data_IF_516927458612
#
_entry.id   IF_516927458612
#
_cell.length_a   1.000
_cell.length_b   1.000
_cell.length_c   1.000
_cell.angle_alpha   90.00
_cell.angle_beta   90.00
_cell.angle_gamma   90.00
#
_symmetry.space_group_name_H-M   'P 1'
#
loop_
_entity.id
_entity.type
_entity.pdbx_description
1 polymer ?
#
# COMPACT_ATOMS: atom_id res chain seq x y z
N UNK A 1 14.02 35.83 -11.38
CA UNK A 1 12.83 34.72 -11.84
C UNK A 1 12.61 34.97 -10.21
N UNK A 2 11.53 34.86 -9.21
CA UNK A 2 11.23 34.13 -8.04
C UNK A 2 11.38 32.79 -8.23
N UNK A 3 11.43 32.09 -6.60
CA UNK A 3 11.37 30.87 -7.06
C UNK A 3 9.97 30.39 -6.65
N UNK A 4 9.75 29.18 -7.18
CA UNK A 4 8.72 28.84 -6.38
C UNK A 4 8.53 28.09 -5.34
N UNK A 5 7.33 28.60 -4.86
CA UNK A 5 7.95 28.04 -2.95
C UNK A 5 6.72 26.70 -2.75
N UNK A 6 5.45 26.37 -3.60
CA UNK A 6 5.02 24.90 -3.46
C UNK A 6 5.07 24.17 -4.20
N UNK A 7 5.44 23.11 -3.86
CA UNK A 7 5.76 21.50 -4.36
C UNK A 7 5.23 21.38 -5.72
N UNK A 8 5.60 20.32 -6.25
CA UNK A 8 5.41 19.90 -7.61
C UNK A 8 3.88 19.42 -7.58
N UNK A 9 3.15 19.59 -8.07
CA UNK A 9 2.07 19.65 -8.54
C UNK A 9 1.56 17.79 -8.14
N UNK A 10 0.38 17.56 -6.92
CA UNK A 10 -0.24 16.40 -6.43
C UNK A 10 1.19 15.90 -5.50
N UNK A 11 2.34 16.16 -4.89
CA UNK A 11 3.35 16.17 -4.40
C UNK A 11 3.20 17.33 -3.17
N UNK A 12 3.27 16.75 -2.09
CA UNK A 12 3.39 17.51 -0.19
C UNK A 12 4.26 17.74 -0.05
N UNK A 13 5.19 18.50 0.86
CA UNK A 13 5.55 18.26 2.50
C UNK A 13 5.11 17.96 3.52
N UNK A 14 6.04 16.95 4.31
CA UNK A 14 4.85 16.21 5.14
C UNK A 14 5.86 17.34 6.43
N UNK A 15 4.47 17.78 7.40
CA UNK A 15 5.11 18.36 8.58
C UNK A 15 5.46 17.73 9.31
N UNK A 16 6.22 18.25 10.60
CA UNK A 16 7.06 17.47 11.91
C UNK A 16 5.71 16.13 12.63
N UNK A 17 4.62 16.83 12.89
CA UNK A 17 3.29 16.46 13.55
C UNK A 17 2.70 14.92 12.83
N UNK A 18 2.53 15.31 11.23
CA UNK A 18 2.28 14.29 10.38
C UNK A 18 3.25 13.17 10.41
N UNK A 19 4.72 13.65 10.33
CA UNK A 19 5.83 13.03 10.37
C UNK A 19 6.14 11.72 11.33
N UNK A 20 5.81 12.05 12.31
CA UNK A 20 5.75 11.58 13.87
C UNK A 20 4.84 10.62 13.99
N UNK A 21 4.00 10.51 13.45
CA UNK A 21 2.63 9.40 12.69
C UNK A 21 3.29 8.58 11.92
N UNK A 22 3.68 8.78 10.85
CA UNK A 22 4.30 8.17 9.74
C UNK A 22 5.48 6.88 10.28
N UNK A 23 6.28 7.52 11.05
CA UNK A 23 7.82 7.28 11.98
C UNK A 23 7.32 5.89 12.70
N UNK A 24 5.95 6.72 13.63
CA UNK A 24 5.37 5.20 14.33
C UNK A 24 5.06 4.27 13.61
N UNK A 25 4.31 4.20 12.89
CA UNK A 25 3.63 3.05 11.70
C UNK A 25 4.69 2.52 10.83
N UNK A 26 5.45 3.19 10.41
CA UNK A 26 7.10 2.47 9.97
C UNK A 26 7.26 1.42 10.59
N UNK A 27 7.73 1.81 12.19
CA UNK A 27 7.96 1.00 13.20
C UNK A 27 8.00 0.20 13.20
N UNK A 28 6.36 0.31 13.76
CA UNK A 28 5.15 -0.83 13.89
C UNK A 28 4.82 -1.84 12.41
N UNK A 29 5.21 -1.31 11.57
CA UNK A 29 5.03 -2.39 10.76
C UNK A 29 6.28 -2.84 10.47
N UNK A 30 7.12 -2.61 10.50
CA UNK A 30 8.76 -3.57 10.40
C UNK A 30 8.18 -4.60 11.77
N UNK A 31 8.21 -4.53 12.88
CA UNK A 31 8.06 -4.85 14.04
C UNK A 31 7.34 -6.30 13.86
N UNK A 32 5.64 -5.59 13.65
CA UNK A 32 4.60 -6.61 13.50
C UNK A 32 5.04 -7.72 11.97
N UNK A 33 5.39 -7.23 10.84
CA UNK A 33 5.79 -8.13 9.78
C UNK A 33 7.13 -8.67 9.82
N UNK A 34 8.02 -7.97 11.11
CA UNK A 34 9.61 -9.15 11.26
C UNK A 34 8.53 -10.33 12.11
N UNK A 35 7.59 -9.86 13.20
CA UNK A 35 6.70 -11.43 13.57
C UNK A 35 6.75 -12.62 12.99
N UNK A 36 6.32 -12.55 11.83
CA UNK A 36 5.80 -13.15 10.47
C UNK A 36 6.84 -13.82 9.35
N UNK A 37 8.18 -12.82 10.16
CA UNK A 37 9.25 -13.43 9.27
C UNK A 37 9.59 -13.00 8.24
N UNK A 38 9.43 -11.50 7.86
CA UNK A 38 9.38 -10.65 6.33
C UNK A 38 10.76 -10.13 7.00
N UNK A 39 11.43 -9.60 5.88
CA UNK A 39 12.92 -9.57 6.25
C UNK A 39 13.19 -8.02 4.85
N UNK A 40 13.24 -6.94 5.53
CA UNK A 40 13.17 -5.81 5.08
C UNK A 40 14.38 -5.68 3.85
N UNK A 41 14.02 -5.33 2.62
CA UNK A 41 15.02 -5.17 1.27
C UNK A 41 14.97 -3.98 1.18
N UNK A 42 15.79 -3.22 0.44
CA UNK A 42 15.63 -1.88 -0.38
C UNK A 42 15.96 -2.21 -2.10
N UNK A 43 15.33 -1.32 -2.84
CA UNK A 43 15.97 -1.53 -4.37
C UNK A 43 15.53 -0.04 -4.58
N UNK A 44 16.35 0.33 -6.30
CA UNK A 44 16.66 1.83 -6.25
C UNK A 44 15.31 2.12 -6.85
N UNK A 45 15.08 3.77 -6.77
CA UNK A 45 14.11 4.33 -6.98
C UNK A 45 13.68 5.01 -9.05
N UNK A 46 14.86 4.52 -9.03
CA UNK A 46 15.13 4.81 -10.64
C UNK A 46 15.07 3.35 -11.22
N UNK A 47 14.50 2.64 -12.61
CA UNK A 47 13.99 1.77 -12.91
C UNK A 47 14.66 2.16 -14.77
N UNK A 48 15.01 0.68 -15.16
CA UNK A 48 15.24 0.96 -16.78
C UNK A 48 13.63 1.31 -17.17
N UNK A 49 13.46 2.30 -18.33
CA UNK A 49 12.22 2.32 -18.85
C UNK A 49 12.35 1.32 -19.83
N UNK A 50 12.27 0.31 -20.25
CA UNK A 50 12.11 -1.33 -20.62
C UNK A 50 11.67 -1.98 -19.76
N UNK A 51 11.71 -1.96 -18.63
CA UNK A 51 11.15 -2.72 -17.31
C UNK A 51 10.02 -2.13 -16.86
N UNK A 52 9.67 -1.06 -16.89
CA UNK A 52 8.57 0.29 -16.32
C UNK A 52 7.58 0.33 -17.60
N UNK A 53 7.66 0.12 -18.62
CA UNK A 53 7.01 -0.41 -20.10
C UNK A 53 6.85 -1.33 -20.95
N UNK A 54 7.25 -2.33 -20.25
CA UNK A 54 7.09 -3.79 -20.33
C UNK A 54 5.61 -4.36 -20.43
N UNK A 55 4.90 -4.06 -20.86
CA UNK A 55 3.26 -4.98 -20.83
C UNK A 55 2.44 -4.95 -19.77
N UNK A 56 2.73 -3.94 -19.03
CA UNK A 56 1.46 -3.59 -17.73
C UNK A 56 -0.09 -2.56 -18.76
N UNK A 57 0.28 -2.86 -20.16
CA UNK A 57 -1.07 -2.42 -20.64
C UNK A 57 -1.05 -0.75 -20.76
N UNK A 58 -0.99 -0.54 -21.89
CA UNK A 58 -0.82 1.34 -22.64
C UNK A 58 -1.38 2.54 -21.57
N UNK A 59 -2.26 1.80 -20.39
CA UNK A 59 -2.92 3.18 -19.80
C UNK A 59 -1.79 3.40 -18.32
N UNK A 60 -1.44 2.63 -18.21
CA UNK A 60 -0.61 2.59 -16.42
C UNK A 60 1.38 3.59 -17.30
N UNK A 61 1.65 3.26 -18.54
CA UNK A 61 2.97 3.74 -19.31
C UNK A 61 2.76 5.17 -19.37
N UNK A 62 1.59 5.56 -19.60
CA UNK A 62 1.45 7.20 -19.71
C UNK A 62 1.34 7.98 -17.78
N UNK A 63 1.14 6.98 -16.86
CA UNK A 63 1.93 7.06 -15.62
C UNK A 63 3.32 7.59 -15.21
N UNK A 64 3.67 6.91 -15.70
CA UNK A 64 5.24 7.28 -15.56
C UNK A 64 6.09 8.14 -15.82
N UNK A 65 6.67 8.61 -14.48
CA UNK A 65 7.88 9.82 -14.66
C UNK A 65 9.31 8.87 -15.00
N UNK A 66 9.27 9.57 -17.05
CA UNK A 66 10.49 9.29 -17.22
C UNK A 66 11.50 10.27 -17.18
N UNK A 67 12.57 9.34 -17.31
CA UNK A 67 14.17 10.93 -16.56
C UNK A 67 14.79 10.50 -18.51
N UNK A 68 15.10 11.63 -18.29
CA UNK A 68 15.84 11.96 -19.60
C UNK A 68 16.94 11.36 -19.88
N UNK A 69 17.58 10.90 -21.12
CA UNK A 69 19.50 10.39 -21.31
C UNK A 69 20.44 11.54 -20.52
N UNK A 70 21.42 11.53 -20.61
CA UNK A 70 22.19 12.73 -19.89
C UNK A 70 23.61 12.68 -21.09
N UNK A 71 23.86 13.66 -20.72
CA UNK A 71 25.43 14.17 -21.77
C UNK A 71 25.01 14.04 -23.13
N UNK A 72 25.97 13.39 -24.01
CA UNK A 72 25.98 12.70 -25.02
C UNK A 72 25.19 11.65 -25.94
N UNK A 73 24.51 11.56 -25.09
CA UNK A 73 23.54 9.95 -24.69
C UNK A 73 21.75 11.16 -25.24
N UNK A 74 21.77 12.07 -25.06
CA UNK A 74 20.81 13.59 -24.96
C UNK A 74 21.07 14.23 -26.29
N UNK A 75 20.21 13.54 -27.54
CA UNK A 75 20.30 14.16 -28.76
C UNK A 75 19.05 14.59 -29.56
N UNK A 76 18.66 15.35 -28.74
CA UNK A 76 17.20 16.48 -28.97
C UNK A 76 17.41 16.78 -30.43
N UNK A 77 18.31 17.15 -31.09
CA UNK A 77 18.07 17.20 -32.47
C UNK A 77 18.00 16.28 -33.65
N UNK A 78 18.37 14.65 -33.45
CA UNK A 78 18.22 14.11 -33.70
C UNK A 78 17.25 12.68 -33.37
N UNK A 79 16.31 13.23 -32.35
CA UNK A 79 15.23 11.97 -31.79
C UNK A 79 14.02 12.55 -32.46
N UNK A 80 13.31 11.40 -33.21
CA UNK A 80 12.12 11.14 -33.84
C UNK A 80 10.99 10.69 -32.76
N UNK A 81 11.46 10.48 -31.57
CA UNK A 81 10.29 9.73 -30.78
C UNK A 81 10.86 10.32 -29.12
N UNK A 82 10.07 9.69 -28.05
CA UNK A 82 10.04 10.07 -26.57
C UNK A 82 11.14 9.21 -26.32
N UNK A 83 11.30 7.90 -27.27
CA UNK A 83 11.98 6.95 -26.63
C UNK A 83 13.19 6.99 -26.75
N UNK A 84 13.50 8.04 -27.94
CA UNK A 84 14.70 7.96 -28.21
C UNK A 84 15.88 8.93 -26.81
N UNK A 85 14.70 9.73 -26.15
CA UNK A 85 15.25 10.95 -25.25
C UNK A 85 15.39 10.04 -24.05
N UNK A 86 14.74 9.16 -23.52
CA UNK A 86 14.81 8.38 -22.22
C UNK A 86 15.22 6.91 -21.97
N UNK A 87 16.21 6.88 -21.13
CA UNK A 87 16.71 5.64 -20.31
C UNK A 87 15.89 4.97 -19.31
N UNK A 88 15.41 5.88 -18.54
CA UNK A 88 15.23 5.57 -17.47
C UNK A 88 13.82 6.51 -16.74
N UNK A 89 13.18 5.86 -15.32
CA UNK A 89 11.88 6.41 -15.13
C UNK A 89 11.68 5.66 -13.52
N UNK A 90 10.67 6.69 -13.10
CA UNK A 90 10.58 6.57 -11.07
C UNK A 90 9.87 5.23 -11.51
N UNK A 91 10.17 4.38 -10.58
CA UNK A 91 9.56 3.30 -10.07
C UNK A 91 7.86 3.53 -9.72
N UNK A 92 6.88 2.95 -10.40
CA UNK A 92 5.77 3.08 -10.56
C UNK A 92 5.13 2.85 -8.99
N UNK A 93 5.62 1.58 -8.62
CA UNK A 93 5.12 0.12 -8.07
C UNK A 93 6.67 -0.38 -7.13
N UNK A 94 6.73 -0.89 -6.13
CA UNK A 94 7.63 -1.60 -5.42
C UNK A 94 7.84 -3.12 -6.27
N UNK A 95 6.67 -3.92 -7.00
CA UNK A 95 6.30 -5.21 -7.49
C UNK A 95 7.33 -5.74 -8.29
N UNK A 96 7.43 -4.89 -9.17
CA UNK A 96 8.56 -4.99 -10.38
C UNK A 96 9.89 -4.87 -10.45
N UNK A 97 10.58 -3.80 -9.01
CA UNK A 97 11.86 -3.91 -8.66
C UNK A 97 11.96 -4.75 -8.23
N UNK A 98 11.30 -5.08 -7.32
CA UNK A 98 11.16 -6.64 -6.19
C UNK A 98 11.23 -7.95 -7.24
N UNK A 99 10.55 -8.34 -8.58
CA UNK A 99 10.82 -8.50 -8.96
C UNK A 99 12.28 -9.27 -9.78
N UNK A 100 12.75 -7.85 -10.63
CA UNK A 100 14.31 -7.57 -11.07
C UNK A 100 15.04 -8.42 -9.83
N UNK A 101 14.78 -7.95 -8.60
CA UNK A 101 16.01 -8.04 -7.47
C UNK A 101 16.09 -9.58 -7.00
N UNK A 102 15.06 -10.10 -6.46
CA UNK A 102 15.07 -11.61 -6.99
C UNK A 102 15.18 -12.23 -7.66
N UNK A 103 15.26 -12.31 -9.28
CA UNK A 103 16.19 -12.27 -10.28
C UNK A 103 17.75 -12.25 -10.10
N UNK A 104 17.79 -11.07 -9.86
CA UNK A 104 19.37 -11.39 -9.83
C UNK A 104 19.75 -12.26 -8.37
N UNK A 105 19.24 -12.28 -7.35
CA UNK A 105 19.49 -12.76 -6.13
C UNK A 105 19.09 -13.71 -5.61
N UNK A 106 18.35 -14.57 -6.37
CA UNK A 106 17.31 -15.69 -5.71
C UNK A 106 18.44 -16.66 -5.04
N UNK A 107 19.12 -16.95 -5.76
CA UNK A 107 20.29 -18.17 -5.02
C UNK A 107 20.91 -17.92 -3.65
N UNK A 108 20.97 -16.70 -3.19
CA UNK A 108 21.41 -15.68 -1.97
C UNK A 108 19.94 -15.51 -1.19
N UNK A 109 18.77 -15.86 -1.78
CA UNK A 109 17.77 -15.69 -0.39
C UNK A 109 17.33 -16.86 0.00
N UNK A 110 16.58 -17.01 1.02
CA UNK A 110 15.96 -18.12 1.68
C UNK A 110 14.43 -18.55 0.38
N UNK A 111 14.20 -20.11 0.64
CA UNK A 111 13.14 -19.99 -0.05
C UNK A 111 12.00 -21.00 0.63
N UNK A 112 10.82 -20.25 0.86
CA UNK A 112 9.96 -19.16 0.68
C UNK A 112 10.96 -17.72 0.95
N UNK A 113 11.15 -16.84 0.04
CA UNK A 113 11.45 -15.52 0.58
C UNK A 113 10.41 -14.69 0.82
N UNK A 114 10.40 -14.16 2.53
CA UNK A 114 9.34 -13.21 2.71
C UNK A 114 10.05 -12.18 2.82
N UNK A 115 9.57 -11.06 1.65
CA UNK A 115 10.05 -9.56 1.44
C UNK A 115 9.44 -8.31 2.32
N UNK A 116 10.14 -7.65 2.98
CA UNK A 116 9.07 -6.10 3.24
C UNK A 116 9.89 -5.05 2.81
N UNK A 117 9.11 -4.54 1.25
CA UNK A 117 9.61 -3.49 0.80
C UNK A 117 9.06 -2.47 1.21
N UNK A 118 9.68 -1.17 1.09
CA UNK A 118 9.22 0.11 2.08
C UNK A 118 9.74 1.31 1.42
N UNK A 119 9.04 1.84 0.52
CA UNK A 119 9.60 3.51 -0.26
C UNK A 119 8.71 4.07 -0.76
N UNK A 120 9.23 5.37 -1.28
CA UNK A 120 8.39 6.49 -2.46
C UNK A 120 7.62 4.85 -3.77
N UNK A 121 7.08 5.90 -4.24
CA UNK A 121 6.76 5.36 -5.36
C UNK A 121 5.87 6.84 -6.39
N UNK A 122 5.90 6.95 -7.91
CA UNK A 122 5.69 8.15 -8.32
C UNK A 122 4.51 7.20 -9.64
N UNK A 123 3.47 8.12 -9.66
CA UNK A 123 2.68 7.93 -10.32
C UNK A 123 1.99 9.43 -10.75
N UNK A 124 2.21 9.90 -12.06
CA UNK A 124 1.04 11.06 -12.81
C UNK A 124 0.03 11.15 -13.01
N UNK A 125 -0.61 10.12 -11.42
CA UNK A 125 -2.20 10.50 -11.54
C UNK A 125 -2.76 12.17 -11.73
N UNK A 126 -4.06 12.01 -11.49
CA UNK A 126 -4.99 13.02 -11.10
C UNK A 126 -5.00 13.22 -9.86
N UNK A 127 -4.30 14.20 -8.88
CA UNK A 127 -4.36 14.23 -7.42
C UNK A 127 -5.94 14.17 -7.03
N UNK A 128 -6.11 13.61 -5.77
CA UNK A 128 -7.41 13.54 -5.23
C UNK A 128 -7.25 13.31 -4.00
N UNK A 129 -7.88 13.01 -2.94
CA UNK A 129 -8.14 12.98 -1.57
C UNK A 129 -7.23 11.26 -1.49
N UNK A 130 -6.38 11.06 -0.84
CA UNK A 130 -5.42 10.06 -0.36
C UNK A 130 -4.76 9.61 -1.60
N UNK A 131 -4.75 10.41 -2.59
CA UNK A 131 -3.86 9.59 -3.75
C UNK A 131 -3.17 10.92 -4.39
N UNK A 132 -2.03 10.88 -3.88
CA UNK A 132 -0.89 11.81 -4.17
C UNK A 132 0.34 11.04 -5.24
N UNK A 133 0.78 11.81 -6.57
CA UNK A 133 1.69 11.44 -7.34
C UNK A 133 2.92 11.15 -6.57
N UNK A 134 3.61 11.32 -5.47
CA UNK A 134 4.58 10.45 -4.93
C UNK A 134 3.96 10.09 -3.67
N UNK A 135 4.04 8.96 -2.72
CA UNK A 135 3.27 8.45 -2.24
C UNK A 135 4.50 7.41 -1.91
N UNK A 136 4.53 6.65 -0.13
CA UNK A 136 4.86 5.61 0.34
C UNK A 136 4.01 4.53 -0.12
N UNK A 137 4.32 3.31 -0.77
CA UNK A 137 4.31 2.03 -0.51
C UNK A 137 4.97 0.86 0.44
N UNK A 138 4.05 0.21 1.28
CA UNK A 138 4.68 -0.79 2.20
C UNK A 138 4.01 -2.38 1.74
N UNK A 139 5.32 -2.94 1.47
CA UNK A 139 4.40 -3.96 0.35
C UNK A 139 4.82 -5.60 0.87
N UNK A 140 4.52 -6.26 1.37
CA UNK A 140 4.96 -7.51 1.98
C UNK A 140 4.82 -8.72 0.76
N UNK A 141 5.85 -9.23 0.68
CA UNK A 141 5.45 -10.23 -0.68
C UNK A 141 6.12 -11.82 0.00
N UNK A 142 5.30 -12.30 -0.88
CA UNK A 142 6.18 -14.33 -0.77
C UNK A 142 6.28 -15.05 -2.04
N UNK A 143 7.40 -14.96 -2.18
CA UNK A 143 8.14 -15.55 -3.47
C UNK A 143 8.85 -16.82 -3.44
N UNK A 144 8.15 -18.22 -3.72
CA UNK A 144 8.26 -19.28 -3.87
C UNK A 144 7.98 -20.33 -2.95
N UNK A 145 6.59 -19.54 -2.74
CA UNK A 145 5.18 -20.18 -1.71
C UNK A 145 4.14 -20.99 -3.15
N UNK A 146 4.10 -22.04 -3.46
CA UNK A 146 3.35 -22.40 -4.24
C UNK A 146 1.66 -22.77 -3.86
N UNK A 147 1.80 -23.08 -2.20
CA UNK A 147 0.59 -23.12 -1.85
C UNK A 147 -0.56 -21.81 -1.47
N UNK A 148 -1.86 -21.75 -0.95
CA UNK A 148 -2.67 -20.74 -0.39
C UNK A 148 -1.79 -20.31 0.58
N UNK A 149 -0.94 -20.84 1.39
CA UNK A 149 0.07 -20.33 2.72
C UNK A 149 0.43 -19.16 2.43
N UNK A 150 0.87 -18.73 1.61
CA UNK A 150 1.20 -17.23 1.15
C UNK A 150 -0.26 -16.14 1.17
N UNK A 151 -1.22 -16.60 0.79
CA UNK A 151 -2.10 -15.63 0.91
C UNK A 151 -2.54 -15.70 2.24
N UNK A 152 -2.73 -16.64 2.95
CA UNK A 152 -3.09 -16.75 4.04
C UNK A 152 -2.09 -16.10 5.59
N UNK A 153 -1.02 -16.35 5.30
CA UNK A 153 -0.35 -15.38 5.84
C UNK A 153 0.04 -13.96 5.63
N UNK A 154 -0.09 -13.37 4.51
CA UNK A 154 -0.58 -12.06 3.82
C UNK A 154 -1.41 -11.34 4.63
N UNK A 155 -2.51 -12.05 4.48
CA UNK A 155 -3.64 -11.39 5.27
C UNK A 155 -3.83 -11.35 6.57
N UNK A 156 -3.49 -12.15 7.16
CA UNK A 156 -3.14 -12.20 8.81
C UNK A 156 -2.02 -11.40 9.25
N UNK A 157 -0.99 -10.82 8.35
CA UNK A 157 -0.22 -10.08 8.94
C UNK A 157 -0.36 -8.93 8.85
N UNK A 158 -1.25 -8.33 7.56
CA UNK A 158 -1.58 -6.94 7.36
C UNK A 158 -2.50 -6.52 8.44
N UNK A 159 -3.52 -7.67 8.13
CA UNK A 159 -4.84 -7.70 9.41
C UNK A 159 -4.69 -7.36 10.43
N UNK A 160 -3.04 -8.39 11.29
CA UNK A 160 -2.52 -7.80 12.52
C UNK A 160 -2.05 -6.34 12.84
N UNK A 161 -1.36 -5.95 11.91
CA UNK A 161 -1.12 -4.32 11.67
C UNK A 161 -1.71 -3.15 11.63
N UNK A 162 -2.78 -3.89 11.48
CA UNK A 162 -4.44 -3.08 11.05
C UNK A 162 -5.16 -2.53 12.40
N UNK A 163 -5.47 -4.41 13.17
CA UNK A 163 -5.41 -4.13 14.71
C UNK A 163 -4.86 -3.50 15.46
N UNK A 164 -3.47 -3.54 15.88
CA UNK A 164 -2.50 -2.87 16.15
C UNK A 164 -2.73 -1.09 16.37
N UNK A 165 -2.83 -0.64 15.36
CA UNK A 165 -3.41 0.49 14.78
C UNK A 165 -4.90 1.29 15.10
N UNK A 166 -5.92 0.46 16.22
CA UNK A 166 -7.18 0.30 16.50
C UNK A 166 -8.05 0.38 15.54
N UNK A 167 -7.65 -0.29 13.60
CA UNK A 167 -8.85 -0.10 13.11
C UNK A 167 -9.36 -1.62 13.25
N UNK A 168 -11.15 -1.26 13.13
CA UNK A 168 -11.92 -2.47 13.30
C UNK A 168 -13.30 -2.16 12.24
N UNK A 169 -13.93 -3.62 12.43
CA UNK A 169 -14.70 -3.30 11.47
C UNK A 169 -14.49 -2.91 9.83
N UNK A 170 -13.50 -3.39 9.70
CA UNK A 170 -13.01 -3.67 8.27
C UNK A 170 -13.06 -4.56 7.56
N UNK A 171 -13.24 -4.64 5.73
CA UNK A 171 -13.94 -6.12 5.28
C UNK A 171 -12.42 -6.40 4.45
N UNK A 172 -11.94 -7.58 4.38
CA UNK A 172 -11.02 -8.24 3.23
C UNK A 172 -11.83 -8.85 2.61
N UNK A 173 -12.35 -8.65 1.07
CA UNK A 173 -12.72 -8.66 0.17
C UNK A 173 -11.60 -9.72 -0.57
N UNK A 174 -12.11 -10.56 -0.96
CA UNK A 174 -11.14 -11.95 -1.78
C UNK A 174 -12.10 -12.36 -2.96
N UNK A 175 -10.98 -12.76 -4.16
CA UNK A 175 -11.89 -12.84 -5.17
C UNK A 175 -10.39 -14.18 -6.02
N UNK A 176 -10.75 -15.14 -6.90
CA UNK A 176 -9.46 -15.53 -7.83
C UNK A 176 -9.69 -14.68 -9.50
N UNK A 177 -8.44 -14.27 -9.95
CA UNK A 177 -8.53 -14.09 -11.35
C UNK A 177 -9.46 -15.41 -12.26
N UNK A 178 -8.73 -16.65 -12.01
CA UNK A 178 -9.27 -17.70 -12.51
C UNK A 178 -11.13 -18.30 -12.68
N UNK A 179 -11.41 -17.62 -11.57
CA UNK A 179 -13.27 -17.94 -10.86
C UNK A 179 -13.58 -17.43 -12.10
N UNK A 180 -13.19 -15.85 -11.69
CA UNK A 180 -13.35 -14.60 -12.90
C UNK A 180 -13.73 -14.82 -14.13
N UNK A 181 -12.69 -15.41 -14.80
CA UNK A 181 -12.14 -16.19 -16.73
C UNK A 181 -13.54 -17.22 -16.53
N UNK A 182 -13.63 -18.04 -15.63
CA UNK A 182 -14.82 -18.78 -15.51
C UNK A 182 -16.18 -18.68 -16.05
N UNK A 183 -16.02 -17.83 -14.65
CA UNK A 183 -17.71 -17.20 -15.04
C UNK A 183 -18.34 -16.46 -16.22
N UNK A 184 -17.01 -15.74 -16.79
CA UNK A 184 -16.75 -15.05 -18.47
C UNK A 184 -17.20 -15.89 -19.20
N UNK A 185 -16.24 -17.49 -19.27
CA UNK A 185 -16.17 -18.32 -19.98
C UNK A 185 -17.68 -19.14 -19.88
N UNK A 186 -18.25 -19.70 -18.77
CA UNK A 186 -19.33 -20.07 -18.97
C UNK A 186 -20.23 -19.12 -19.69
N UNK A 187 -20.48 -18.02 -19.24
CA UNK A 187 -21.25 -17.32 -19.78
C UNK A 187 -21.62 -17.01 -21.45
N UNK A 188 -20.32 -17.31 -22.15
CA UNK A 188 -20.23 -17.46 -23.41
C UNK A 188 -19.78 -16.34 -24.00
N UNK A 189 -18.71 -15.35 -23.46
CA UNK A 189 -17.85 -14.30 -23.80
C UNK A 189 -16.50 -15.15 -24.01
N UNK A 190 -16.17 -14.92 -25.54
CA UNK A 190 -15.12 -14.67 -25.96
C UNK A 190 -13.57 -14.56 -24.76
N UNK A 191 -12.64 -15.41 -25.29
CA UNK A 191 -11.12 -14.85 -24.19
C UNK A 191 -10.58 -13.77 -24.66
N UNK A 192 -10.71 -13.19 -25.31
CA UNK A 192 -10.22 -11.85 -25.89
C UNK A 192 -11.01 -10.77 -25.76
N UNK A 193 -12.54 -11.14 -25.24
CA UNK A 193 -13.41 -9.94 -24.42
C UNK A 193 -13.03 -9.63 -22.89
N UNK A 194 -12.47 -11.14 -22.20
CA UNK A 194 -12.12 -10.94 -20.89
C UNK A 194 -11.99 -9.22 -20.16
N UNK A 195 -10.91 -8.68 -20.13
CA UNK A 195 -10.54 -7.97 -20.07
C UNK A 195 -11.60 -6.57 -19.84
N UNK A 196 -11.97 -6.61 -21.07
CA UNK A 196 -12.73 -5.85 -21.25
C UNK A 196 -14.33 -5.43 -20.56
N UNK A 197 -14.98 -7.24 -20.25
CA UNK A 197 -15.78 -7.54 -19.50
C UNK A 197 -15.48 -7.18 -17.96
N UNK A 198 -14.48 -7.55 -17.33
CA UNK A 198 -13.61 -7.57 -16.45
C UNK A 198 -13.72 -5.93 -15.76
N UNK A 199 -13.34 -4.93 -16.82
CA UNK A 199 -13.54 -3.78 -16.89
C UNK A 199 -14.28 -3.40 -16.43
N UNK A 200 -15.51 -3.08 -16.51
CA UNK A 200 -16.78 -2.69 -17.13
C UNK A 200 -17.66 -3.47 -15.50
N UNK A 201 -17.27 -4.70 -15.81
CA UNK A 201 -17.57 -5.43 -13.67
C UNK A 201 -16.95 -4.93 -12.79
N UNK A 202 -15.71 -3.92 -12.68
CA UNK A 202 -15.11 -3.25 -11.63
C UNK A 202 -15.73 -2.15 -11.37
N UNK A 203 -16.94 -1.86 -11.96
CA UNK A 203 -17.47 -0.28 -11.74
C UNK A 203 -18.72 -0.81 -11.09
N UNK A 204 -19.19 -2.20 -10.88
CA UNK A 204 -20.49 -2.76 -10.46
C UNK A 204 -20.90 -1.67 -9.32
N UNK A 205 -20.11 -1.58 -7.71
CA UNK A 205 -20.05 -0.62 -6.90
C UNK A 205 -20.54 0.70 -7.42
N UNK A 206 -20.24 1.21 -8.33
CA UNK A 206 -20.51 2.62 -8.37
C UNK A 206 -21.95 2.39 -9.47
N UNK A 207 -22.14 1.98 -10.38
CA UNK A 207 -23.37 1.92 -11.19
C UNK A 207 -24.26 0.62 -11.33
N UNK A 208 -23.95 -0.60 -10.22
CA UNK A 208 -24.74 -1.25 -9.75
C UNK A 208 -24.93 -2.30 -10.96
N UNK A 209 -25.87 -3.84 -10.98
CA UNK A 209 -26.07 -4.67 -12.14
C UNK A 209 -26.85 -4.01 -13.05
N UNK A 210 -27.20 -2.97 -13.05
CA UNK A 210 -28.22 -2.75 -14.33
C UNK A 210 -27.03 -1.53 -15.46
N UNK A 211 -26.37 -0.91 -14.33
CA UNK A 211 -25.59 0.01 -15.31
C UNK A 211 -24.36 -1.29 -16.07
N UNK A 212 -24.17 -2.18 -15.13
CA UNK A 212 -22.99 -2.60 -15.75
C UNK A 212 -23.34 -3.46 -17.21
N UNK A 213 -24.85 -4.15 -16.90
CA UNK A 213 -25.60 -4.69 -18.36
C UNK A 213 -25.60 -3.36 -19.43
N UNK A 214 -26.30 -2.17 -19.28
CA UNK A 214 -26.24 -1.16 -20.18
C UNK A 214 -24.93 -1.47 -20.67
N UNK A 215 -23.77 -1.03 -19.95
CA UNK A 215 -22.01 -1.10 -20.76
C UNK A 215 -21.88 -2.39 -21.24
N UNK A 216 -22.05 -3.46 -20.97
CA UNK A 216 -21.87 -4.51 -21.83
C UNK A 216 -22.58 -4.71 -22.47
N UNK A 217 -23.95 -4.08 -23.25
CA UNK A 217 -24.46 -4.53 -23.89
C UNK A 217 -24.11 -3.18 -25.29
N UNK A 218 -23.99 -2.55 -24.90
CA UNK A 218 -23.35 -0.96 -25.48
C UNK A 218 -21.67 -1.33 -25.90
N UNK A 219 -21.12 -2.02 -25.44
CA UNK A 219 -20.01 -2.25 -26.07
C UNK A 219 -20.13 -3.76 -27.12
N UNK A 220 -21.36 -4.08 -27.26
CA UNK A 220 -22.27 -5.02 -28.63
C UNK A 220 -21.75 -6.38 -27.91
N UNK A 221 -21.61 -7.10 -26.65
CA UNK A 221 -21.70 -7.99 -26.45
C UNK A 221 -23.24 -8.58 -26.53
N UNK A 222 -23.68 -10.15 -26.39
CA UNK A 222 -24.77 -10.78 -27.32
C UNK A 222 -25.44 -10.80 -25.74
N UNK A 223 -26.79 -10.88 -25.98
CA UNK A 223 -27.80 -10.08 -24.67
C UNK A 223 -27.71 -11.74 -23.64
N UNK A 224 -27.96 -12.34 -24.11
CA UNK A 224 -28.09 -13.87 -23.58
C UNK A 224 -26.85 -14.17 -22.96
N UNK A 225 -25.34 -14.11 -23.97
CA UNK A 225 -24.29 -13.95 -22.49
C UNK A 225 -24.52 -12.91 -21.49
N UNK A 226 -24.67 -11.82 -21.67
CA UNK A 226 -25.02 -10.99 -20.74
C UNK A 226 -25.78 -11.37 -19.38
N UNK A 227 -27.14 -11.24 -19.77
CA UNK A 227 -28.19 -11.82 -19.03
C UNK A 227 -28.10 -12.95 -18.05
N UNK A 228 -27.20 -14.40 -18.59
CA UNK A 228 -26.03 -15.21 -18.13
C UNK A 228 -25.17 -14.79 -17.54
N UNK A 229 -24.19 -14.01 -17.81
CA UNK A 229 -23.22 -13.66 -16.62
C UNK A 229 -24.06 -13.06 -15.68
N UNK A 230 -24.81 -11.55 -15.64
CA UNK A 230 -25.59 -10.65 -14.26
C UNK A 230 -26.17 -11.39 -13.51
N UNK A 231 -27.15 -12.38 -13.83
CA UNK A 231 -27.71 -13.68 -13.25
C UNK A 231 -27.18 -14.62 -12.28
N UNK A 232 -25.50 -14.89 -12.23
CA UNK A 232 -25.04 -15.43 -11.37
C UNK A 232 -24.71 -14.58 -10.55
N UNK A 233 -24.38 -12.87 -10.20
CA UNK A 233 -24.50 -12.29 -8.97
C UNK A 233 -25.86 -12.13 -8.02
N UNK A 234 -27.01 -12.51 -8.82
CA UNK A 234 -28.04 -12.46 -8.31
C UNK A 234 -28.32 -13.47 -6.92
N UNK A 235 -27.37 -14.50 -7.40
CA UNK A 235 -27.68 -16.02 -6.43
C UNK A 235 -26.03 -16.19 -5.50
N UNK A 236 -25.14 -15.30 -5.82
CA UNK A 236 -23.89 -15.52 -5.13
C UNK A 236 -24.02 -14.65 -3.97
N UNK A 237 -23.85 -15.49 -2.92
CA UNK A 237 -23.51 -14.80 -1.23
C UNK A 237 -22.09 -14.21 -1.26
N UNK A 238 -22.08 -13.66 0.30
CA UNK A 238 -20.78 -12.82 0.12
C UNK A 238 -19.77 -13.64 1.07
N UNK A 239 -20.03 -15.04 1.08
CA UNK A 239 -19.06 -15.98 2.28
C UNK A 239 -18.81 -17.27 1.71
N UNK A 240 -18.60 -18.51 2.50
CA UNK A 240 -18.32 -19.63 1.68
C UNK A 240 -19.47 -20.48 1.13
N UNK A 241 -19.97 -19.95 1.04
CA UNK A 241 -21.67 -20.63 0.36
C UNK A 241 -21.51 -20.13 -1.02
N UNK A 242 -21.15 -18.74 -0.96
CA UNK A 242 -21.27 -17.99 -2.75
C UNK A 242 -19.82 -18.96 -3.32
N UNK A 243 -18.67 -19.38 -3.12
CA UNK A 243 -17.60 -19.96 -3.11
C UNK A 243 -18.16 -21.02 -3.34
N UNK A 244 -18.52 -22.03 -2.90
CA UNK A 244 -19.27 -23.33 -3.35
C UNK A 244 -20.22 -23.21 -4.19
N UNK A 245 -21.21 -22.15 -3.98
CA UNK A 245 -22.03 -21.72 -5.37
C UNK A 245 -21.48 -21.94 -6.92
N UNK A 246 -20.57 -20.92 -6.53
CA UNK A 246 -19.62 -20.63 -8.16
C UNK A 246 -19.32 -22.01 -8.60
N UNK A 247 -18.40 -22.84 -7.52
CA UNK A 247 -17.69 -24.23 -7.54
C UNK A 247 -19.04 -25.51 -8.44
N UNK A 248 -20.09 -25.24 -8.34
CA UNK A 248 -21.22 -26.12 -8.38
C UNK A 248 -21.81 -25.41 -10.03
N UNK A 249 -21.72 -24.37 -9.79
CA UNK A 249 -22.30 -23.95 -11.01
C UNK A 249 -21.50 -23.91 -11.64
N UNK A 250 -20.12 -23.90 -12.49
CA UNK A 250 -19.15 -23.51 -12.79
C UNK A 250 -18.32 -24.69 -13.38
N UNK A 251 -19.06 -26.38 -12.66
CA UNK A 251 -18.86 -27.74 -13.48
C UNK A 251 -18.30 -27.85 -14.61
N UNK A 252 -17.16 -28.35 -14.85
CA UNK A 252 -16.76 -28.73 -16.49
C UNK A 252 -16.08 -27.25 -16.72
N UNK A 253 -16.09 -26.16 -16.43
CA UNK A 253 -15.52 -24.77 -16.71
C UNK A 253 -14.13 -24.68 -15.71
N UNK A 254 -15.09 -24.62 -14.34
CA UNK A 254 -13.60 -23.92 -13.46
C UNK A 254 -12.95 -25.52 -12.85
N UNK A 255 -11.29 -25.38 -12.57
CA UNK A 255 -11.22 -26.43 -12.18
C UNK A 255 -11.75 -26.22 -10.45
N UNK A 256 -12.00 -27.35 -10.02
CA UNK A 256 -12.35 -26.79 -8.12
C UNK A 256 -11.72 -26.75 -7.26
N UNK A 257 -10.22 -27.38 -7.74
CA UNK A 257 -9.45 -26.61 -6.78
C UNK A 257 -8.69 -25.39 -6.31
N UNK A 258 -9.13 -24.37 -7.10
CA UNK A 258 -9.47 -23.13 -7.18
C UNK A 258 -10.52 -22.18 -6.20
N UNK A 259 -11.51 -22.55 -6.74
CA UNK A 259 -12.85 -22.55 -5.18
C UNK A 259 -12.29 -23.20 -4.04
N UNK A 260 -12.13 -24.50 -3.87
CA UNK A 260 -11.18 -24.99 -2.69
C UNK A 260 -10.39 -24.71 -1.90
N UNK A 261 -9.33 -23.69 -2.81
CA UNK A 261 -8.37 -23.06 -2.02
C UNK A 261 -8.83 -21.79 -1.61
N UNK A 262 -9.67 -21.28 -2.40
CA UNK A 262 -10.56 -19.94 -1.38
C UNK A 262 -11.13 -20.18 -0.77
N UNK A 263 -11.97 -21.26 -0.45
CA UNK A 263 -12.77 -21.38 0.95
C UNK A 263 -11.52 -22.00 1.88
N UNK A 264 -10.75 -22.58 1.73
CA UNK A 264 -9.43 -22.66 2.13
C UNK A 264 -8.74 -21.79 3.27
N UNK A 265 -8.60 -20.43 2.56
CA UNK A 265 -8.00 -19.23 2.76
C UNK A 265 -8.98 -18.67 3.44
N UNK A 266 -10.40 -18.39 3.04
CA UNK A 266 -11.40 -17.86 4.21
C UNK A 266 -11.40 -18.45 5.22
N UNK A 267 -11.35 -19.88 5.43
CA UNK A 267 -11.71 -20.47 6.86
C UNK A 267 -10.59 -20.33 7.54
N UNK A 268 -9.31 -20.70 6.81
CA UNK A 268 -8.10 -20.97 7.74
C UNK A 268 -7.78 -19.15 8.31
N UNK A 269 -8.07 -18.16 7.72
CA UNK A 269 -7.88 -16.75 8.57
C UNK A 269 -9.40 -16.31 9.17
N UNK A 270 -10.25 -16.88 8.88
CA UNK A 270 -11.27 -16.67 10.20
C UNK A 270 -10.92 -17.52 11.45
N UNK A 271 -10.32 -18.41 11.60
CA UNK A 271 -10.22 -19.41 12.41
C UNK A 271 -9.15 -19.17 13.71
N UNK A 272 -8.25 -17.88 13.16
CA UNK A 272 -6.65 -17.80 13.91
C UNK A 272 -6.92 -15.84 13.98
N UNK A 273 -8.12 -15.40 13.04
CA UNK A 273 -7.76 -13.90 13.08
C UNK A 273 -7.52 -13.42 14.14
N UNK A 274 -6.78 -12.39 14.44
CA UNK A 274 -6.68 -11.71 15.77
C UNK A 274 -7.38 -10.37 15.67
N UNK A 275 -7.49 -9.96 14.73
CA UNK A 275 -7.90 -8.40 14.28
C UNK A 275 -9.70 -8.79 14.62
N UNK A 276 -10.28 -7.53 14.86
CA UNK A 276 -11.87 -7.30 14.47
C UNK A 276 -12.21 -6.99 12.92
N UNK A 277 -12.40 -8.18 12.16
CA UNK A 277 -12.42 -7.52 10.79
C UNK A 277 -13.34 -9.29 10.19
N UNK A 278 -13.74 -8.36 8.83
CA UNK A 278 -14.45 -10.01 8.02
C UNK A 278 -13.76 -9.96 6.82
N UNK A 279 -13.90 -11.68 6.34
CA UNK A 279 -13.48 -12.28 5.22
C UNK A 279 -14.56 -12.40 4.47
N UNK A 280 -15.09 -12.03 2.89
CA UNK A 280 -16.22 -11.91 1.78
C UNK A 280 -15.43 -12.43 0.94
N UNK A 281 -16.29 -13.20 0.20
CA UNK A 281 -16.00 -13.52 -1.19
C UNK A 281 -16.94 -12.46 -1.73
N UNK A 282 -15.85 -11.52 -2.96
CA UNK A 282 -16.56 -10.90 -3.57
C UNK A 282 -16.48 -11.10 -5.34
N UNK A 283 -17.06 -11.73 -5.71
CA UNK A 283 -17.71 -12.17 -7.27
C UNK A 283 -17.14 -10.93 -8.22
N UNK A 284 -17.50 -9.54 -7.79
CA UNK A 284 -17.16 -8.39 -8.63
C UNK A 284 -15.81 -7.96 -7.91
N UNK A 285 -14.81 -8.12 -7.45
CA UNK A 285 -13.77 -7.52 -7.33
C UNK A 285 -12.35 -8.20 -8.20
N UNK A 286 -12.02 -7.16 -9.14
CA UNK A 286 -11.29 -7.31 -10.49
C UNK A 286 -10.06 -7.46 -10.13
N UNK A 287 -9.91 -6.17 -9.28
CA UNK A 287 -8.60 -5.13 -8.92
C UNK A 287 -7.47 -5.29 -10.21
N UNK A 288 -7.40 -4.18 -10.36
CA UNK A 288 -6.85 -3.46 -11.73
C UNK A 288 -5.18 -3.33 -12.66
N UNK A 289 -4.78 -4.60 -11.92
CA UNK A 289 -3.57 -5.14 -12.29
C UNK A 289 -3.35 -6.37 -13.12
N UNK A 290 -3.33 -5.69 -14.25
CA UNK A 290 -3.17 -7.40 -15.44
C UNK A 290 -2.34 -8.90 -15.02
N UNK A 291 -1.50 -7.91 -14.62
CA UNK A 291 -0.56 -9.10 -13.35
C UNK A 291 -1.04 -10.09 -12.62
N UNK A 292 -1.89 -10.55 -12.16
CA UNK A 292 -2.70 -11.19 -11.47
C UNK A 292 -3.12 -12.50 -11.99
N UNK A 293 -2.38 -13.41 -11.03
CA UNK A 293 -3.00 -15.01 -11.78
C UNK A 293 -3.47 -15.81 -11.20
N UNK A 294 -4.21 -15.31 -9.98
CA UNK A 294 -4.60 -16.42 -9.01
C UNK A 294 -5.94 -15.58 -7.83
N UNK A 295 -5.50 -15.82 -6.63
CA UNK A 295 -6.09 -15.29 -5.77
C UNK A 295 -5.94 -13.62 -5.57
N UNK A 296 -7.01 -12.57 -5.44
CA UNK A 296 -6.27 -11.50 -5.24
C UNK A 296 -7.67 -11.08 -4.22
N UNK A 297 -7.15 -10.08 -3.30
CA UNK A 297 -7.36 -9.63 -2.42
C UNK A 297 -7.61 -7.94 -1.97
N UNK A 298 -8.25 -7.43 -1.10
CA UNK A 298 -8.95 -5.87 -0.88
C UNK A 298 -9.15 -5.88 0.34
N UNK A 299 -8.80 -4.63 1.03
CA UNK A 299 -9.14 -4.01 2.58
C UNK A 299 -10.31 -2.93 1.68
N UNK A 300 -11.43 -3.04 2.19
CA UNK A 300 -12.30 -2.01 2.37
C UNK A 300 -12.78 -1.80 3.78
N UNK A 301 -12.49 -0.22 3.78
CA UNK A 301 -13.26 0.38 5.07
C UNK A 301 -13.56 1.18 4.85
N UNK A 302 -14.96 1.47 5.73
CA UNK A 302 -16.19 2.25 5.86
C UNK A 302 -15.44 3.93 6.19
N UNK A 303 -14.65 3.77 6.80
CA UNK A 303 -14.05 5.06 7.09
C UNK A 303 -13.18 6.30 6.44
N UNK A 304 -12.83 5.64 5.50
CA UNK A 304 -12.42 5.54 3.97
C UNK A 304 -12.97 6.39 2.80
N UNK A 305 -14.37 5.26 2.85
CA UNK A 305 -15.23 5.22 1.51
C UNK A 305 -14.94 4.04 0.89
N UNK A 306 -13.78 2.99 0.90
CA UNK A 306 -12.88 2.18 -0.33
C UNK A 306 -11.96 1.74 0.08
N UNK A 307 -11.61 1.31 -0.91
CA UNK A 307 -10.10 0.22 -0.57
C UNK A 307 -8.99 1.10 -0.12
N UNK A 308 -8.17 0.35 1.54
CA UNK A 308 -7.05 1.20 1.78
C UNK A 308 -5.78 0.25 1.75
N UNK A 309 -6.03 -0.88 0.81
CA UNK A 309 -4.83 -1.55 0.36
C UNK A 309 -5.74 -2.99 -0.26
N UNK A 310 -4.41 -3.75 -0.51
CA UNK A 310 -4.94 -5.01 -1.74
C UNK A 310 -3.69 -5.46 -1.95
N UNK A 311 -3.86 -6.90 -2.49
CA UNK A 311 -3.03 -7.45 -3.58
C UNK A 311 -3.52 -8.62 -4.35
N UNK A 312 -2.58 -9.63 -4.02
CA UNK A 312 -2.84 -10.73 -4.78
C UNK A 312 -1.77 -11.66 -5.40
N UNK A 313 -1.93 -13.16 -5.99
CA UNK A 313 -0.77 -13.85 -6.08
C UNK A 313 -0.62 -13.31 -7.98
N UNK A 314 1.05 -13.17 -8.32
CA UNK A 314 1.47 -13.01 -9.52
C UNK A 314 2.35 -13.38 -10.18
N UNK A 315 2.11 -15.22 -10.19
CA UNK A 315 3.50 -16.32 -10.82
C UNK A 315 3.93 -15.66 -11.81
N UNK A 316 3.94 -15.52 -12.97
CA UNK A 316 4.17 -15.32 -13.79
C UNK A 316 5.54 -13.92 -14.29
N UNK A 317 5.24 -12.58 -13.34
CA UNK A 317 5.99 -11.59 -13.23
C UNK A 317 7.47 -11.85 -12.90
N UNK A 318 7.83 -12.72 -12.11
CA UNK A 318 9.23 -12.96 -12.17
C UNK A 318 9.79 -13.87 -13.42
N UNK A 319 8.76 -14.77 -13.85
CA UNK A 319 9.14 -15.50 -15.30
C UNK A 319 9.76 -14.19 -16.45
N UNK A 320 9.13 -13.48 -16.77
CA UNK A 320 9.50 -11.49 -17.31
C UNK A 320 11.09 -11.36 -16.96
N UNK A 321 12.10 -11.75 -16.08
CA UNK A 321 13.39 -11.62 -15.95
C UNK A 321 14.09 -12.82 -16.31
N UNK A 322 13.65 -14.19 -15.60
CA UNK A 322 14.28 -15.19 -14.90
C UNK A 322 13.95 -16.78 -16.71
N UNK A 323 13.09 -16.55 -17.10
CA UNK A 323 12.46 -17.08 -18.20
C UNK A 323 11.42 -18.10 -17.52
N UNK A 324 11.32 -18.27 -16.29
CA UNK A 324 11.06 -19.63 -15.40
C UNK A 324 10.23 -18.92 -14.35
N UNK A 325 8.86 -19.34 -14.29
CA UNK A 325 7.70 -18.98 -13.27
C UNK A 325 8.22 -19.15 -12.27
N UNK A 326 8.03 -18.32 -10.85
CA UNK A 326 8.23 -18.33 -9.35
C UNK A 326 6.76 -18.11 -9.18
N UNK A 327 6.41 -18.93 -8.13
CA UNK A 327 5.27 -18.70 -7.26
C UNK A 327 5.13 -16.89 -6.33
N UNK A 328 4.53 -16.47 -6.57
CA UNK A 328 4.82 -15.06 -6.09
C UNK A 328 3.34 -14.33 -5.39
N UNK A 329 3.11 -14.09 -4.56
CA UNK A 329 1.85 -13.10 -3.36
C UNK A 329 1.99 -12.31 -3.18
N UNK A 330 1.55 -10.93 -3.07
CA UNK A 330 1.88 -9.61 -2.24
C UNK A 330 0.85 -8.70 -1.51
N UNK A 331 1.49 -8.25 -0.60
CA UNK A 331 0.07 -7.47 -0.50
C UNK A 331 0.53 -6.30 -0.13
N UNK A 332 -0.15 -5.10 -0.50
CA UNK A 332 0.24 -3.52 -0.35
C UNK A 332 -0.63 -2.78 0.89
N UNK A 333 -0.60 -1.80 1.79
CA UNK A 333 -1.27 -1.14 2.48
C UNK A 333 -1.32 0.31 1.90
N UNK A 334 -2.07 0.77 1.87
CA UNK A 334 -2.30 1.70 0.84
C UNK A 334 -1.53 3.09 2.52
N UNK A 335 -0.72 3.24 3.11
CA UNK A 335 0.62 3.77 3.75
C UNK A 335 -0.59 5.47 3.64
N UNK A 336 -0.49 6.26 2.71
CA UNK A 336 -0.95 7.68 2.96
C UNK A 336 -2.79 7.40 3.41
N UNK A 337 -3.28 6.67 2.91
CA UNK A 337 -4.69 6.48 3.80
C UNK A 337 -5.19 6.13 5.17
N UNK A 338 -3.83 5.36 5.65
CA UNK A 338 -3.84 4.65 6.89
C UNK A 338 -3.52 6.45 7.70
N UNK A 339 -1.99 6.66 7.20
CA UNK A 339 -1.79 8.34 7.72
C UNK A 339 -2.66 9.14 7.75
N UNK A 340 -3.97 9.31 6.78
CA UNK A 340 -4.63 10.00 6.85
C UNK A 340 -5.90 9.72 7.81
N UNK A 341 -6.30 8.83 7.72
CA UNK A 341 -7.18 7.85 8.89
C UNK A 341 -6.85 8.08 10.88
N UNK A 342 -5.85 8.08 10.53
CA UNK A 342 -5.27 8.30 11.93
C UNK A 342 -5.08 9.64 12.34
N UNK A 343 -4.59 10.62 11.48
CA UNK A 343 -4.50 12.02 11.52
C UNK A 343 -6.29 12.53 11.61
N UNK A 344 -7.41 12.56 10.91
CA UNK A 344 -8.52 12.74 11.00
C UNK A 344 -9.07 12.10 12.07
N UNK A 345 -8.66 10.51 12.72
CA UNK A 345 -9.33 10.46 14.27
C UNK A 345 -8.36 10.94 15.44
N UNK A 346 -7.13 11.93 14.97
CA UNK A 346 -6.52 12.33 16.64
C UNK A 346 -5.78 11.35 16.64
N UNK A 347 -5.07 10.51 16.24
CA UNK A 347 -4.26 9.10 16.86
C UNK A 347 -3.13 9.74 17.65
N UNK A 348 -3.25 9.62 18.56
CA UNK A 348 -2.14 10.00 19.73
C UNK A 348 -1.43 8.63 19.90
N UNK A 349 0.12 9.02 19.42
CA UNK A 349 1.25 7.87 19.21
C UNK A 349 1.81 7.57 20.61
N UNK A 350 1.45 6.23 21.45
CA UNK A 350 1.52 6.28 22.74
C UNK A 350 3.26 6.33 22.65
N UNK A 351 3.48 7.40 23.95
CA UNK A 351 4.50 8.05 24.40
C UNK A 351 5.22 7.00 25.07
N UNK A 352 6.87 7.21 24.52
CA UNK A 352 7.57 6.34 24.71
C UNK A 352 9.08 7.03 25.81
N UNK A 353 8.94 7.64 27.29
CA UNK A 353 9.19 8.30 28.42
C UNK A 353 8.53 9.54 28.20
N UNK A 354 9.11 10.48 28.80
CA UNK A 354 8.41 11.58 29.41
C UNK A 354 8.76 12.82 28.82
N UNK A 355 8.06 13.64 28.08
CA UNK A 355 8.52 14.53 27.32
C UNK A 355 8.74 16.04 28.12
N UNK A 356 10.10 16.59 28.32
CA UNK A 356 10.74 17.51 28.85
C UNK A 356 10.73 18.94 28.43
N UNK A 357 10.75 20.17 28.39
CA UNK A 357 11.14 21.69 28.60
C UNK A 357 12.09 22.10 28.97
N UNK A 358 13.19 22.08 28.96
CA UNK A 358 14.17 23.58 29.88
C UNK A 358 14.05 24.52 29.05
N UNK A 359 13.36 25.39 30.48
CA UNK A 359 13.66 26.68 29.41
C UNK A 359 14.27 28.03 30.74
N UNK A 360 15.25 28.65 29.55
CA UNK A 360 16.21 28.64 30.15
C UNK A 360 16.37 31.11 29.76
N UNK A 361 16.86 31.28 30.84
CA UNK A 361 16.28 32.85 31.12
C UNK A 361 17.28 33.53 29.77
N UNK A 362 17.16 34.72 29.24
CA UNK A 362 17.84 35.33 28.44
C UNK A 362 19.16 35.91 29.14
N UNK A 363 20.35 35.57 28.40
CA UNK A 363 21.08 35.93 28.60
C UNK A 363 21.79 35.05 30.29
N UNK A 364 21.99 33.88 30.13
CA UNK A 364 21.99 32.86 31.24
C UNK A 364 23.73 32.52 31.23
N UNK A 365 24.11 33.29 32.40
CA UNK A 365 25.86 32.70 32.31
C UNK A 365 25.81 31.02 31.86
N UNK A 366 27.53 31.12 31.67
CA UNK A 366 27.96 29.91 30.75
C UNK A 366 28.16 28.80 32.26
N UNK A 367 28.23 29.25 33.20
CA UNK A 367 27.74 28.14 34.79
C UNK A 367 26.93 27.77 34.42
N UNK A 368 25.52 28.54 34.35
CA UNK A 368 24.06 28.41 35.11
C UNK A 368 23.68 27.68 33.31
N UNK A 369 24.48 27.96 31.91
CA UNK A 369 23.92 26.94 30.86
C UNK A 369 24.62 25.86 31.15
N UNK A 370 25.51 25.30 31.45
CA UNK A 370 26.34 24.20 31.41
C UNK A 370 25.66 23.27 32.96
N UNK A 371 24.90 24.01 33.87
CA UNK A 371 24.68 23.10 34.82
C UNK A 371 23.14 22.49 34.40
N UNK A 372 22.46 23.16 33.03
CA UNK A 372 21.36 22.75 32.26
C UNK A 372 21.37 22.08 31.38
N UNK A 373 22.37 22.30 30.61
CA UNK A 373 23.24 20.45 29.67
C UNK A 373 23.37 19.52 30.33
N UNK A 374 23.78 19.19 31.63
CA UNK A 374 24.29 18.56 32.41
C UNK A 374 22.83 17.82 32.81
N UNK A 375 21.83 18.57 33.21
CA UNK A 375 20.32 18.08 34.12
C UNK A 375 19.70 17.83 32.48
N UNK A 376 20.00 18.33 31.13
CA UNK A 376 19.08 17.82 30.20
C UNK A 376 20.05 16.49 29.50
N UNK A 377 21.38 16.12 29.64
CA UNK A 377 22.15 15.18 29.43
C UNK A 377 21.40 13.14 29.80
N UNK A 378 21.35 14.15 31.53
CA UNK A 378 20.94 13.08 32.57
C UNK A 378 19.48 12.70 32.10
N UNK A 379 18.36 13.78 32.21
CA UNK A 379 17.31 13.01 31.61
C UNK A 379 17.01 12.52 30.16
N UNK A 380 17.98 13.04 29.55
CA UNK A 380 18.10 12.01 28.31
C UNK A 380 18.48 10.57 28.23
N UNK A 381 19.45 10.47 28.84
CA UNK A 381 20.01 9.13 29.81
C UNK A 381 19.16 8.40 30.36
N UNK A 382 17.89 8.94 31.11
CA UNK A 382 17.07 8.28 31.79
C UNK A 382 15.86 8.44 30.85
N UNK A 383 15.72 8.66 29.48
CA UNK A 383 14.81 8.11 28.38
C UNK A 383 14.19 9.14 28.05
N UNK A 384 14.31 10.47 28.94
CA UNK A 384 13.47 11.52 28.11
C UNK A 384 13.47 11.87 27.05
N UNK A 385 12.68 12.70 26.51
CA UNK A 385 13.00 13.41 25.42
C UNK A 385 13.16 14.97 25.70
N UNK A 386 14.41 15.74 25.53
CA UNK A 386 14.28 17.24 26.31
C UNK A 386 14.58 17.71 25.15
N UNK A 387 13.83 19.32 25.19
CA UNK A 387 14.42 20.32 24.52
C UNK A 387 14.82 21.32 25.45
N UNK A 388 15.88 22.23 25.25
CA UNK A 388 16.01 23.40 25.77
C UNK A 388 15.59 24.61 24.83
N UNK A 389 14.74 25.64 25.75
CA UNK A 389 14.64 26.77 24.40
C UNK A 389 14.75 28.21 25.79
N UNK A 390 15.08 28.96 24.93
CA UNK A 390 15.17 30.64 25.17
C UNK A 390 13.71 30.95 26.03
N UNK A 391 13.48 31.64 26.99
CA UNK A 391 12.43 32.36 27.26
C UNK A 391 12.01 33.22 26.45
N UNK A 392 10.67 33.14 25.79
CA UNK A 392 10.38 33.96 24.82
C UNK A 392 9.82 35.72 25.74
N UNK A 393 9.60 36.77 25.28
CA UNK A 393 8.76 37.58 26.37
C UNK A 393 7.27 37.29 26.35
N UNK A 394 6.58 36.30 25.41
CA UNK A 394 5.63 35.77 26.41
C UNK A 394 5.30 34.13 26.34
N UNK A 395 5.54 34.26 27.43
CA UNK A 395 6.14 33.09 28.47
C UNK A 395 5.03 32.25 28.09
N UNK A 396 3.73 32.34 28.44
CA UNK A 396 2.35 32.33 28.79
C UNK A 396 2.10 31.05 27.25
N UNK A 397 2.08 31.77 26.26
CA UNK A 397 2.35 31.50 24.97
C UNK A 397 3.12 30.12 24.79
N UNK A 398 4.28 30.50 24.89
CA UNK A 398 5.32 29.49 24.75
C UNK A 398 5.06 28.30 25.65
N UNK A 399 4.92 28.56 26.89
CA UNK A 399 3.94 27.30 27.19
C UNK A 399 3.05 26.31 27.01
N UNK A 400 2.14 26.67 26.50
CA UNK A 400 1.05 26.53 25.81
C UNK A 400 1.25 25.74 24.73
N UNK A 401 2.20 26.31 23.66
CA UNK A 401 3.02 25.52 22.50
C UNK A 401 3.76 24.93 22.90
N UNK A 402 4.42 24.28 23.62
CA UNK A 402 4.92 23.64 24.62
C UNK A 402 3.86 21.64 25.00
N UNK A 403 3.04 22.70 25.22
CA UNK A 403 2.19 21.60 26.40
C UNK A 403 1.23 21.01 24.98
N UNK A 404 1.43 21.58 23.99
CA UNK A 404 0.39 21.16 22.72
C UNK A 404 1.23 20.19 21.78
N UNK A 405 2.83 20.24 21.89
CA UNK A 405 3.66 19.54 21.37
C UNK A 405 4.43 17.75 22.32
N UNK A 406 3.20 18.34 23.49
CA UNK A 406 3.26 17.31 24.25
C UNK A 406 4.47 16.87 25.35
N UNK A 407 4.89 18.30 25.49
CA UNK A 407 5.69 18.47 26.41
C UNK A 407 4.90 18.67 27.89
N UNK A 408 5.24 17.19 28.99
CA UNK A 408 4.40 17.26 29.94
C UNK A 408 5.03 17.93 31.63
N UNK A 409 6.65 18.15 31.34
CA UNK A 409 7.26 18.97 32.18
C UNK A 409 8.22 20.04 31.71
N UNK A 410 7.76 21.37 32.27
CA UNK A 410 7.93 22.44 31.54
C UNK A 410 9.31 22.99 33.33
N UNK A 411 9.98 23.00 32.82
CA UNK A 411 11.16 23.46 34.12
C UNK A 411 11.77 24.76 33.63
N UNK A 412 11.55 25.64 34.36
CA UNK A 412 12.19 27.39 34.13
C UNK A 412 13.55 27.38 34.87
N UNK A 413 14.26 27.84 34.29
CA UNK A 413 16.12 28.27 34.96
C UNK A 413 16.26 29.40 34.52
N UNK A 414 16.48 30.06 36.41
CA UNK A 414 16.65 31.62 35.99
C UNK A 414 18.29 32.03 37.03
N UNK A 415 18.66 33.04 35.93
CA UNK A 415 20.26 33.47 36.34
C UNK A 415 20.81 33.78 37.88
N UNK A 416 19.44 34.15 38.56
CA UNK A 416 19.96 34.48 40.05
C UNK A 416 19.55 33.06 40.85
N UNK A 417 19.07 32.13 40.32
CA UNK A 417 18.54 31.24 40.98
C UNK A 417 19.68 29.81 40.80
N UNK A 418 20.56 30.14 39.94
CA UNK A 418 21.29 28.87 39.41
C UNK A 418 22.91 28.89 40.45
#
# INVERSE_FOLDING_TARGET
MALKKKPVTGMKDILPAEMAIRDYVIRLIKETYGTFGFSSIETPCVEHIENLSSKQGGENEKLIFKILKRGEKLKLDTAETEADLVDGGLRYDLTLPLSRYYSNHANELPSPFKALQMGNVWRADRPQRGRYRQFMQCDIDILGEPTNLAEIELILATTTLLGKLDFKNFTIRINDRRILKAMAAYSGFAPESYDTVFIILDKMDKIGLEGVREELEKEGFDKACVDKYLAMFEEITNDVQGVRYVKEKLEGVLEPEYADGLELIMNSVDAVKAADFQIAFDPTLVRGMSYYTGPIFEISMDEFGGSVGGGGRYDEMIGKFTGNNTCACGFSIGFERIIMLLMERGFQIPQIGTKKALLIEKNMPAEGMMKVLKQAEEDRKNGSVVTIAVMKKNKKFQKEQLKEEGYEEIVEFFADRM
#
